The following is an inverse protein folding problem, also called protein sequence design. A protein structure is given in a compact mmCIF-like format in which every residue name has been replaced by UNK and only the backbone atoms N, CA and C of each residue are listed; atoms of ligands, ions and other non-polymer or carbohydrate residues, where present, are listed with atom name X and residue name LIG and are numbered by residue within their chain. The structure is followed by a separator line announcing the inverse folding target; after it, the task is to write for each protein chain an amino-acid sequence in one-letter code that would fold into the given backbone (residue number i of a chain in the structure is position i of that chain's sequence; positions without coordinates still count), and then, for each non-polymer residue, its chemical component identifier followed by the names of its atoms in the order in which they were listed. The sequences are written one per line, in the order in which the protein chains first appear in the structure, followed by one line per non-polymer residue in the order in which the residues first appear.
data_IF_758383933495
#
_entry.id   IF_758383933495
#
_cell.length_a   1.000
_cell.length_b   1.000
_cell.length_c   1.000
_cell.angle_alpha   90.00
_cell.angle_beta   90.00
_cell.angle_gamma   90.00
#
_symmetry.space_group_name_H-M   'P 1'
#
loop_
_entity.id
_entity.type
_entity.pdbx_description
1 polymer ?
#
# COMPACT_ATOMS: atom_id res chain seq x y z
N UNK A 1 49.14 19.51 40.03
CA UNK A 1 48.72 17.84 39.28
C UNK A 1 47.17 17.63 39.06
N UNK A 2 46.71 17.88 38.08
CA UNK A 2 45.44 18.01 37.70
C UNK A 2 45.00 16.70 37.33
N UNK A 3 44.30 15.92 37.94
CA UNK A 3 43.78 14.47 37.22
C UNK A 3 42.31 14.59 37.22
N UNK A 4 41.39 14.89 35.94
CA UNK A 4 40.36 14.82 35.56
C UNK A 4 40.01 13.54 36.12
N UNK A 5 38.36 13.53 36.73
CA UNK A 5 37.86 12.46 36.21
C UNK A 5 36.96 12.06 35.40
N UNK A 6 36.60 10.81 34.79
CA UNK A 6 36.10 10.65 33.36
C UNK A 6 34.83 10.69 33.50
N UNK A 7 33.89 11.80 32.43
CA UNK A 7 32.47 11.55 32.34
C UNK A 7 32.12 10.52 32.57
N UNK A 8 31.67 9.77 33.05
CA UNK A 8 31.19 8.23 33.05
C UNK A 8 29.23 8.78 32.33
N UNK A 9 28.55 7.96 30.93
CA UNK A 9 27.89 7.44 30.28
C UNK A 9 26.10 8.35 30.58
N UNK A 10 26.60 9.23 30.02
CA UNK A 10 25.44 9.98 29.22
C UNK A 10 25.02 8.76 27.92
N UNK A 11 24.05 8.06 28.25
CA UNK A 11 23.47 7.14 27.24
C UNK A 11 22.26 8.01 26.45
N UNK A 12 22.70 8.76 25.60
CA UNK A 12 21.58 9.43 24.85
C UNK A 12 21.13 8.54 23.85
N UNK A 13 19.74 7.72 23.78
CA UNK A 13 19.38 6.85 22.94
C UNK A 13 19.57 8.16 21.54
N UNK A 14 20.43 7.30 20.98
CA UNK A 14 20.69 7.88 19.39
C UNK A 14 19.37 7.51 18.84
N UNK A 15 18.35 8.17 18.68
CA UNK A 15 17.78 7.84 17.21
C UNK A 15 18.27 7.60 16.04
N UNK A 16 17.95 6.29 15.45
CA UNK A 16 18.61 5.82 14.63
C UNK A 16 18.89 6.92 13.39
N UNK A 17 19.75 7.74 13.15
CA UNK A 17 19.96 8.98 12.76
C UNK A 17 20.03 8.16 11.44
N UNK A 18 19.41 8.58 10.29
CA UNK A 18 19.76 8.41 8.67
C UNK A 18 21.35 8.48 8.31
N UNK A 19 22.26 7.54 8.08
CA UNK A 19 23.52 7.69 7.38
C UNK A 19 23.54 8.64 6.30
N UNK A 20 24.08 9.49 6.41
CA UNK A 20 24.70 10.46 5.30
C UNK A 20 25.34 9.60 3.86
N UNK A 21 24.91 10.05 2.97
CA UNK A 21 25.51 9.36 1.86
C UNK A 21 25.30 7.93 1.52
N UNK A 22 23.85 7.53 1.94
CA UNK A 22 23.69 6.30 1.59
C UNK A 22 22.17 6.09 1.06
N UNK A 23 21.26 5.02 1.35
CA UNK A 23 19.93 4.64 0.86
C UNK A 23 19.09 4.61 1.63
N UNK A 24 19.54 4.62 3.18
CA UNK A 24 18.56 4.68 4.55
C UNK A 24 17.83 5.25 4.48
N UNK A 25 16.50 4.74 5.23
CA UNK A 25 15.58 5.70 5.55
C UNK A 25 15.41 6.68 6.89
N UNK A 26 14.60 7.84 7.16
CA UNK A 26 14.86 8.27 8.29
C UNK A 26 13.69 7.27 9.34
N UNK A 27 14.10 7.21 10.80
CA UNK A 27 13.45 6.80 11.28
C UNK A 27 13.45 7.28 12.87
N UNK A 28 13.17 9.09 12.97
CA UNK A 28 13.30 9.62 13.47
C UNK A 28 11.73 9.60 14.29
N UNK A 29 11.27 10.46 15.41
CA UNK A 29 10.31 9.86 16.27
C UNK A 29 9.87 11.56 17.07
N UNK A 30 8.58 11.84 16.77
CA UNK A 30 8.17 12.96 17.53
C UNK A 30 8.12 12.57 19.21
N UNK A 31 8.78 12.76 19.88
CA UNK A 31 8.41 12.43 21.74
C UNK A 31 8.80 14.23 22.29
N UNK A 32 8.22 14.06 23.62
CA UNK A 32 8.26 14.84 24.13
C UNK A 32 9.86 15.91 24.75
N UNK A 33 10.22 14.12 25.09
CA UNK A 33 11.96 14.36 25.77
C UNK A 33 12.76 13.68 24.54
N UNK A 34 12.61 13.97 23.54
CA UNK A 34 13.20 13.35 21.95
C UNK A 34 13.69 14.50 21.31
N UNK A 35 14.85 14.20 20.25
CA UNK A 35 15.21 15.56 19.48
C UNK A 35 14.49 16.64 18.98
N UNK A 36 13.01 15.89 18.81
CA UNK A 36 12.16 16.28 17.47
C UNK A 36 10.60 16.41 19.00
N UNK A 37 10.64 17.07 20.04
CA UNK A 37 9.18 17.75 20.95
C UNK A 37 8.41 18.01 19.81
N UNK A 38 7.03 17.32 19.89
CA UNK A 38 5.37 18.28 19.61
C UNK A 38 5.84 19.31 20.08
N UNK A 39 5.34 20.26 18.60
CA UNK A 39 5.02 21.56 18.47
C UNK A 39 4.45 21.98 17.17
N UNK A 40 3.30 22.84 17.88
CA UNK A 40 2.53 23.92 16.90
C UNK A 40 3.31 23.90 15.72
N UNK A 41 3.21 23.55 14.52
CA UNK A 41 3.72 24.25 13.04
C UNK A 41 5.46 24.39 13.08
N UNK A 42 5.73 23.25 14.04
CA UNK A 42 7.33 23.08 13.81
C UNK A 42 7.62 21.80 12.40
N UNK A 43 6.30 20.95 12.37
CA UNK A 43 6.40 19.74 11.59
C UNK A 43 5.39 19.79 10.38
N UNK A 44 6.38 19.30 9.10
CA UNK A 44 5.36 19.18 7.73
C UNK A 44 5.19 17.92 6.97
N UNK A 45 4.36 17.66 6.62
CA UNK A 45 4.09 16.05 6.28
C UNK A 45 4.02 16.16 4.96
N UNK A 46 5.21 15.89 3.84
CA UNK A 46 4.93 15.38 2.46
C UNK A 46 4.27 14.74 1.81
N UNK A 47 3.53 14.66 0.85
CA UNK A 47 2.50 13.15 0.65
C UNK A 47 2.50 13.49 -0.82
N UNK A 48 1.64 12.15 -1.26
CA UNK A 48 1.18 12.21 -2.78
C UNK A 48 -0.35 11.82 -2.60
N UNK A 49 -1.36 12.19 -2.67
CA UNK A 49 -2.82 11.63 -2.44
C UNK A 49 -3.03 10.19 -3.18
N UNK A 50 -2.40 10.16 -3.93
CA UNK A 50 -2.53 8.95 -4.49
C UNK A 50 -1.77 7.67 -3.97
N UNK A 51 -0.64 7.79 -3.09
CA UNK A 51 0.19 6.76 -2.23
C UNK A 51 -0.64 6.07 -1.26
N UNK A 52 -0.77 5.04 -1.11
CA UNK A 52 -1.21 4.30 0.46
C UNK A 52 -0.61 4.41 1.22
N UNK A 53 0.65 4.19 1.01
CA UNK A 53 1.72 4.24 2.44
C UNK A 53 1.36 5.86 2.92
N UNK A 54 1.72 6.99 2.21
CA UNK A 54 1.49 8.26 2.62
C UNK A 54 0.13 8.10 3.08
N UNK A 55 -1.30 8.03 2.56
CA UNK A 55 -2.10 7.90 2.73
C UNK A 55 -2.56 7.34 4.25
N UNK A 56 -1.57 6.30 5.24
CA UNK A 56 -2.09 5.75 6.16
C UNK A 56 -1.67 7.05 7.21
N UNK A 57 -0.41 7.82 7.31
CA UNK A 57 0.03 9.01 8.14
C UNK A 57 -1.25 9.86 7.89
N UNK A 58 -1.49 10.29 6.94
CA UNK A 58 -2.73 11.49 6.35
C UNK A 58 -3.89 11.01 7.18
N UNK A 59 -4.45 9.75 7.30
CA UNK A 59 -5.74 9.11 7.49
C UNK A 59 -5.34 9.44 9.23
N UNK A 60 -4.56 8.89 9.91
CA UNK A 60 -4.27 9.17 11.26
C UNK A 60 -4.21 10.71 11.76
N UNK A 61 -3.58 11.51 10.62
CA UNK A 61 -3.32 13.36 10.87
C UNK A 61 -4.94 13.56 11.51
N UNK A 62 -6.13 13.24 10.73
CA UNK A 62 -7.38 13.51 10.58
C UNK A 62 -8.42 13.20 11.36
N UNK A 63 -7.70 12.00 11.91
CA UNK A 63 -8.35 11.15 13.02
C UNK A 63 -7.98 11.62 14.23
N UNK A 64 -7.37 12.10 14.49
CA UNK A 64 -6.73 13.14 15.56
C UNK A 64 -6.72 14.13 15.85
N UNK A 65 -7.22 15.05 14.97
CA UNK A 65 -7.42 15.82 14.37
C UNK A 65 -5.90 17.29 14.44
N UNK A 66 -5.19 16.58 14.04
CA UNK A 66 -3.75 17.46 13.99
C UNK A 66 -3.57 17.97 12.71
N UNK A 67 -4.58 18.62 11.90
CA UNK A 67 -4.52 18.98 10.79
C UNK A 67 -3.80 20.49 10.97
N UNK A 68 -4.12 21.73 11.88
CA UNK A 68 -3.56 22.78 12.24
C UNK A 68 -1.98 22.35 13.24
N UNK A 69 -1.35 21.40 13.40
CA UNK A 69 -0.74 20.75 14.40
C UNK A 69 0.73 20.45 12.90
N UNK A 70 0.46 19.87 12.18
CA UNK A 70 0.95 19.30 11.36
C UNK A 70 0.57 19.16 9.79
N UNK A 71 0.59 20.74 9.34
CA UNK A 71 0.13 20.99 8.14
C UNK A 71 0.64 19.44 6.96
N UNK A 72 0.26 19.54 5.48
CA UNK A 72 0.59 18.56 4.59
C UNK A 72 0.81 19.78 3.47
N UNK A 73 1.82 19.53 2.56
CA UNK A 73 1.91 19.53 1.31
C UNK A 73 1.97 18.31 0.09
N UNK A 74 1.47 18.91 -0.57
CA UNK A 74 0.35 17.42 -1.65
C UNK A 74 1.85 17.72 -3.03
N UNK A 75 2.29 16.72 -3.11
CA UNK A 75 2.82 16.55 -4.82
C UNK A 75 1.73 16.02 -5.34
N UNK A 76 1.99 16.70 -7.01
CA UNK A 76 1.22 16.10 -8.02
C UNK A 76 1.65 14.92 -8.24
N UNK A 77 0.30 14.21 -9.19
CA UNK A 77 0.16 12.66 -9.29
C UNK A 77 0.98 12.35 -10.33
N UNK A 78 1.14 13.34 -11.38
CA UNK A 78 2.17 13.00 -12.12
C UNK A 78 3.00 14.61 -12.73
N UNK A 79 4.05 13.93 -13.81
CA UNK A 79 5.07 12.80 -14.26
C UNK A 79 5.81 12.69 -12.77
N UNK A 80 5.50 11.66 -12.54
CA UNK A 80 6.70 10.61 -12.06
C UNK A 80 8.00 10.96 -12.97
N UNK A 81 8.74 10.69 -12.34
CA UNK A 81 10.51 11.07 -13.25
C UNK A 81 10.21 9.19 -14.13
N UNK A 82 11.51 8.39 -14.33
CA UNK A 82 11.93 7.44 -14.82
C UNK A 82 11.31 6.37 -13.86
N UNK A 83 11.61 5.25 -14.48
CA UNK A 83 11.17 3.91 -14.01
C UNK A 83 11.95 3.85 -12.42
N UNK A 84 13.09 4.63 -12.06
CA UNK A 84 14.02 4.53 -11.32
C UNK A 84 13.92 5.49 -10.34
N UNK A 85 12.25 6.21 -10.32
CA UNK A 85 12.40 7.22 -9.64
C UNK A 85 12.89 8.77 -9.59
N UNK A 86 13.85 8.77 -10.55
CA UNK A 86 14.48 10.10 -11.26
C UNK A 86 13.67 10.69 -12.49
N UNK A 87 13.63 12.21 -11.94
CA UNK A 87 13.70 13.07 -10.60
C UNK A 87 12.71 12.75 -9.70
N UNK A 88 11.46 12.16 -9.56
CA UNK A 88 10.52 11.81 -8.52
C UNK A 88 9.59 12.82 -9.42
N UNK A 89 8.65 12.57 -7.64
CA UNK A 89 7.37 13.21 -7.77
C UNK A 89 8.19 15.11 -7.89
N UNK A 90 7.36 15.89 -8.53
CA UNK A 90 6.74 17.12 -8.92
C UNK A 90 5.89 17.58 -8.15
N UNK A 91 6.24 18.99 -7.50
CA UNK A 91 5.57 20.13 -7.12
C UNK A 91 4.79 20.47 -8.18
N UNK A 92 3.16 21.32 -8.20
CA UNK A 92 2.82 22.34 -9.13
C UNK A 92 3.83 23.49 -9.43
N UNK A 93 3.62 24.08 -10.51
CA UNK A 93 4.45 25.56 -10.79
C UNK A 93 3.44 26.81 -10.58
N UNK A 94 1.98 26.56 -9.96
CA UNK A 94 1.21 27.32 -9.75
C UNK A 94 0.10 26.95 -9.04
N UNK A 95 -0.61 27.29 -8.19
CA UNK A 95 -1.51 27.26 -7.14
C UNK A 95 -2.57 26.06 -8.26
N UNK A 96 -3.30 26.73 -8.93
CA UNK A 96 -4.05 26.37 -10.21
C UNK A 96 -3.79 24.92 -10.99
N UNK A 97 -2.47 24.41 -11.41
CA UNK A 97 -1.79 23.95 -12.10
C UNK A 97 -2.59 22.67 -12.12
N UNK A 98 -2.42 21.84 -10.48
CA UNK A 98 -3.07 20.90 -10.37
C UNK A 98 -4.07 20.90 -9.27
N UNK A 99 -5.41 20.18 -9.15
CA UNK A 99 -6.31 20.38 -8.12
C UNK A 99 -5.92 19.57 -6.79
N UNK A 100 -5.83 19.68 -5.96
CA UNK A 100 -5.21 19.05 -4.60
C UNK A 100 -3.87 19.18 -4.66
N UNK A 101 -2.95 19.53 -5.54
CA UNK A 101 -1.61 19.79 -5.50
C UNK A 101 -1.17 20.81 -4.90
N UNK A 102 -0.02 21.23 -3.89
CA UNK A 102 0.39 22.45 -3.17
C UNK A 102 1.70 22.72 -3.95
N UNK A 103 1.95 23.84 -3.92
CA UNK A 103 3.67 24.68 -4.27
C UNK A 103 4.14 24.21 -2.79
N UNK A 104 5.44 24.00 -3.25
CA UNK A 104 6.47 23.82 -1.38
C UNK A 104 6.36 24.80 -1.08
N UNK A 105 5.80 25.27 0.16
CA UNK A 105 6.31 26.23 0.77
C UNK A 105 7.34 26.97 1.62
N UNK A 106 7.88 25.90 1.69
CA UNK A 106 9.45 26.22 2.77
C UNK A 106 10.57 26.41 1.76
N UNK A 107 10.61 25.98 1.10
CA UNK A 107 11.66 25.89 -0.57
C UNK A 107 11.35 26.05 -1.61
N UNK A 108 10.18 25.81 -1.89
CA UNK A 108 10.11 26.35 -3.14
C UNK A 108 11.29 25.24 -4.65
N UNK A 109 10.59 24.32 -3.69
CA UNK A 109 11.35 22.89 -4.13
C UNK A 109 10.21 22.80 -5.69
N UNK A 110 10.92 22.34 -6.98
CA UNK A 110 10.51 21.62 -8.18
C UNK A 110 10.16 19.75 -7.89
N UNK A 111 11.11 19.36 -7.05
CA UNK A 111 10.74 18.10 -6.89
C UNK A 111 10.85 17.50 -5.56
N UNK A 112 10.32 16.64 -5.04
CA UNK A 112 10.52 15.95 -3.96
C UNK A 112 11.97 15.57 -3.74
N UNK A 113 12.91 14.95 -4.63
CA UNK A 113 14.27 15.07 -3.83
C UNK A 113 14.93 16.15 -3.83
N UNK A 114 14.45 17.41 -4.10
CA UNK A 114 15.44 18.53 -3.41
C UNK A 114 15.17 18.70 -2.18
N UNK A 115 13.82 18.19 -1.47
CA UNK A 115 13.67 18.17 -0.28
C UNK A 115 14.51 17.12 0.53
N UNK A 116 15.20 16.09 -0.16
CA UNK A 116 16.07 14.85 0.87
C UNK A 116 17.06 15.84 0.87
N UNK A 117 17.28 16.41 -0.36
CA UNK A 117 18.89 16.77 -1.03
C UNK A 117 19.12 17.95 0.10
N UNK A 118 18.11 18.44 0.90
CA UNK A 118 18.64 19.45 2.09
C UNK A 118 18.64 19.21 3.27
N UNK A 119 18.38 17.83 3.84
CA UNK A 119 18.67 16.94 4.71
C UNK A 119 20.16 16.37 4.31
N UNK A 120 20.09 15.16 3.37
CA UNK A 120 21.71 14.60 2.70
C UNK A 120 21.61 14.67 0.88
N UNK A 121 22.55 16.37 0.68
CA UNK A 121 22.99 15.94 -0.67
C UNK A 121 23.13 14.70 -1.47
N UNK A 122 23.98 13.73 -0.93
CA UNK A 122 24.55 12.50 -1.25
C UNK A 122 23.74 11.22 -1.12
N UNK A 123 21.96 11.60 -0.98
CA UNK A 123 20.84 10.64 -0.47
C UNK A 123 21.11 9.63 -2.26
N UNK A 124 21.68 8.36 -1.43
CA UNK A 124 21.05 7.22 -2.50
C UNK A 124 20.17 6.42 -2.56
N UNK A 125 19.09 6.78 -1.92
CA UNK A 125 17.69 6.35 -1.64
C UNK A 125 16.46 6.74 -2.96
N UNK A 126 15.55 6.28 -2.87
CA UNK A 126 14.29 6.65 -3.50
C UNK A 126 13.54 7.90 -2.64
N UNK A 127 12.86 8.63 -3.73
CA UNK A 127 12.59 9.94 -2.80
C UNK A 127 10.85 9.85 -2.53
N UNK A 128 10.61 9.04 -1.66
CA UNK A 128 9.40 8.22 -1.43
C UNK A 128 8.56 9.34 -0.48
N UNK A 129 7.11 8.72 -0.48
CA UNK A 129 6.42 10.10 0.31
C UNK A 129 5.20 8.47 1.44
N UNK A 130 5.30 9.07 2.56
CA UNK A 130 5.09 10.13 2.98
C UNK A 130 6.57 10.40 3.10
N UNK A 131 7.14 12.09 3.72
CA UNK A 131 7.90 12.46 4.11
C UNK A 131 7.55 13.13 5.59
N UNK A 132 8.15 13.44 6.56
CA UNK A 132 7.81 14.12 8.02
C UNK A 132 8.88 15.10 7.87
N UNK A 133 8.77 16.38 7.80
CA UNK A 133 9.89 17.04 7.98
C UNK A 133 10.17 18.11 9.32
N UNK A 134 10.99 18.23 9.58
CA UNK A 134 11.45 19.32 10.57
C UNK A 134 11.76 20.63 10.15
N UNK A 135 10.80 21.95 10.17
CA UNK A 135 11.41 23.09 10.06
C UNK A 135 11.81 23.71 10.68
N UNK A 136 11.85 23.54 12.05
CA UNK A 136 12.73 24.29 12.97
C UNK A 136 14.79 23.70 12.62
N UNK A 137 14.92 22.45 12.76
CA UNK A 137 16.04 21.80 12.23
C UNK A 137 16.26 22.04 10.79
N UNK A 138 15.35 21.86 9.64
CA UNK A 138 15.87 22.17 8.54
C UNK A 138 16.37 20.64 8.54
N UNK A 139 15.19 19.11 9.03
CA UNK A 139 15.75 17.96 8.54
C UNK A 139 15.21 16.99 8.20
N UNK A 140 15.01 15.83 7.59
CA UNK A 140 14.12 14.72 7.66
C UNK A 140 13.71 14.52 9.26
N UNK A 141 12.64 13.73 9.89
CA UNK A 141 12.06 13.40 10.77
C UNK A 141 11.91 11.61 10.40
N UNK A 142 11.20 11.56 9.42
CA UNK A 142 10.73 9.98 9.22
C UNK A 142 9.82 9.96 7.59
N UNK A 143 10.67 9.14 7.04
CA UNK A 143 10.02 8.47 6.03
C UNK A 143 8.77 7.15 5.72
N UNK A 144 9.25 6.49 6.91
CA UNK A 144 8.32 5.03 7.25
C UNK A 144 7.49 5.39 7.49
N UNK A 145 6.36 4.63 6.76
CA UNK A 145 4.70 4.85 6.25
C UNK A 145 4.26 4.12 7.90
N UNK A 146 5.17 2.82 8.32
CA UNK A 146 4.32 1.89 9.49
C UNK A 146 4.62 2.93 10.92
N UNK A 147 6.08 3.33 10.34
CA UNK A 147 5.97 4.25 12.06
C UNK A 147 5.26 5.37 12.27
N UNK A 148 5.24 6.08 11.20
CA UNK A 148 4.69 7.63 11.15
C UNK A 148 2.97 6.56 11.80
N UNK A 149 2.22 5.55 10.61
CA UNK A 149 0.90 5.22 11.48
C UNK A 149 0.93 4.96 13.15
N UNK A 150 2.09 4.52 13.41
CA UNK A 150 1.67 4.38 15.25
C UNK A 150 2.52 5.69 15.79
N UNK A 151 3.21 6.11 15.65
CA UNK A 151 4.11 7.27 16.13
C UNK A 151 2.94 8.80 16.27
N UNK A 152 2.65 8.99 15.30
CA UNK A 152 1.35 9.92 14.85
C UNK A 152 -0.17 10.32 15.93
N UNK A 153 0.14 8.49 16.53
CA UNK A 153 -0.89 8.48 17.04
C UNK A 153 -1.08 9.01 18.26
N UNK A 154 0.28 8.80 19.43
CA UNK A 154 0.62 9.41 19.86
C UNK A 154 1.61 11.01 20.52
N UNK A 155 2.05 11.16 19.36
CA UNK A 155 3.25 11.96 18.91
C UNK A 155 2.29 13.70 19.74
N UNK A 156 1.49 13.93 19.15
CA UNK A 156 0.91 15.47 19.56
C UNK A 156 0.00 15.36 20.76
N UNK A 157 0.01 14.18 20.90
CA UNK A 157 -0.84 14.25 22.56
C UNK A 157 -1.09 15.08 23.77
N UNK A 158 0.50 15.77 24.27
CA UNK A 158 0.50 16.54 25.14
C UNK A 158 -0.13 17.79 24.47
N UNK A 159 -0.31 18.54 23.18
CA UNK A 159 -0.72 19.64 22.73
C UNK A 159 -2.30 19.49 22.82
N UNK A 160 -2.49 18.11 22.38
CA UNK A 160 -4.60 17.86 22.26
C UNK A 160 -5.09 18.22 23.59
N UNK A 161 -6.07 18.73 24.00
CA UNK A 161 -7.36 19.11 25.25
C UNK A 161 -7.34 17.68 26.06
N UNK A 162 -7.25 17.34 27.36
CA UNK A 162 -6.99 16.63 28.31
C UNK A 162 -8.52 15.80 28.09
N UNK A 163 -8.64 14.42 27.82
CA UNK A 163 -10.07 13.86 28.02
C UNK A 163 -10.67 14.09 26.22
N UNK A 164 -10.53 14.82 25.25
CA UNK A 164 -10.60 14.97 23.66
C UNK A 164 -10.69 13.50 23.21
N UNK A 165 -11.86 12.83 22.66
CA UNK A 165 -11.87 12.00 21.48
C UNK A 165 -10.52 11.78 21.14
N UNK A 166 -10.07 13.00 20.43
CA UNK A 166 -8.99 13.21 19.40
C UNK A 166 -7.83 12.19 20.68
N UNK A 167 -7.29 12.79 21.50
CA UNK A 167 -6.51 12.66 22.54
C UNK A 167 -6.71 11.22 23.06
N UNK A 168 -7.81 10.65 23.12
CA UNK A 168 -7.94 9.51 23.72
C UNK A 168 -8.56 8.06 22.81
N UNK A 169 -8.22 8.67 21.20
CA UNK A 169 -8.19 7.79 20.36
C UNK A 169 -7.02 7.03 20.02
N UNK A 170 -6.93 5.07 20.30
CA UNK A 170 -5.72 4.84 19.67
C UNK A 170 -6.37 3.63 18.72
N UNK A 171 -5.29 3.48 17.82
CA UNK A 171 -5.32 2.56 16.49
C UNK A 171 -4.95 1.31 16.94
N UNK A 172 -3.85 0.99 18.22
CA UNK A 172 -2.96 -0.02 18.77
C UNK A 172 -3.47 -0.28 20.37
N UNK A 173 -5.07 -0.69 20.35
CA UNK A 173 -5.03 -0.52 21.76
C UNK A 173 -4.63 -2.31 22.30
N UNK A 174 -3.86 -2.19 23.70
CA UNK A 174 -3.12 -3.46 24.59
C UNK A 174 -3.87 -4.38 24.46
N UNK A 175 -5.47 -4.74 24.11
CA UNK A 175 -5.59 -5.53 24.15
C UNK A 175 -6.28 -6.59 22.87
N UNK A 176 -5.88 -5.75 21.61
CA UNK A 176 -5.38 -6.48 20.18
C UNK A 176 -4.18 -5.98 19.75
N UNK A 177 -3.41 -5.84 20.33
CA UNK A 177 -1.77 -5.56 20.13
C UNK A 177 -1.36 -6.86 19.36
N UNK A 178 -1.19 -8.27 19.69
CA UNK A 178 -0.88 -9.43 19.34
C UNK A 178 -1.75 -9.71 18.07
N UNK A 179 -3.19 -9.54 17.93
CA UNK A 179 -3.60 -9.83 16.59
C UNK A 179 -3.53 -8.71 15.83
N UNK A 180 -3.28 -7.51 16.24
CA UNK A 180 -3.07 -6.29 15.32
C UNK A 180 -1.70 -7.04 14.39
N UNK A 181 -0.33 -6.98 15.33
CA UNK A 181 1.15 -7.22 15.41
C UNK A 181 1.04 -8.89 13.68
N UNK A 182 0.07 -9.95 14.22
CA UNK A 182 0.09 -10.88 13.51
C UNK A 182 -0.50 -10.81 12.47
N UNK A 183 -1.95 -10.47 11.90
CA UNK A 183 -2.42 -9.73 11.51
C UNK A 183 -1.74 -8.91 10.16
N UNK A 184 -1.10 -7.67 10.93
CA UNK A 184 -0.29 -6.75 10.32
C UNK A 184 1.22 -7.20 9.43
N UNK A 185 1.77 -8.48 10.10
CA UNK A 185 2.34 -9.24 9.12
C UNK A 185 2.74 -8.87 7.68
N UNK A 186 1.38 -10.37 8.01
CA UNK A 186 0.78 -11.02 6.32
C UNK A 186 -0.10 -10.07 5.44
N UNK A 187 -0.96 -9.12 6.03
CA UNK A 187 -1.31 -7.82 5.50
C UNK A 187 -0.35 -7.18 4.45
N UNK A 188 0.65 -6.93 5.66
CA UNK A 188 2.03 -6.28 4.54
C UNK A 188 1.84 -6.81 3.12
N UNK A 189 2.48 -7.91 3.56
CA UNK A 189 3.26 -8.80 2.02
C UNK A 189 2.68 -9.25 1.33
N UNK A 190 1.41 -9.55 1.98
CA UNK A 190 0.27 -10.39 0.70
C UNK A 190 -0.72 -9.41 0.31
N UNK A 191 -1.16 -8.48 0.64
CA UNK A 191 -2.03 -7.82 0.68
C UNK A 191 -1.57 -6.12 -0.05
N UNK A 192 -0.76 -5.21 1.24
CA UNK A 192 -0.36 -3.93 1.10
C UNK A 192 0.61 -3.61 -0.43
N UNK A 193 1.56 -4.82 -0.09
CA UNK A 193 2.61 -5.04 -1.18
C UNK A 193 2.37 -5.64 -2.31
N UNK A 194 1.40 -7.19 -2.11
CA UNK A 194 1.39 -7.66 -2.93
C UNK A 194 0.77 -7.37 -4.22
N UNK A 195 -0.07 -6.56 -4.06
CA UNK A 195 -1.08 -6.05 -5.62
C UNK A 195 0.27 -5.55 -6.24
N UNK A 196 1.34 -4.60 -5.69
CA UNK A 196 2.40 -4.83 -6.54
C UNK A 196 3.14 -5.49 -7.21
N UNK A 197 3.43 -6.50 -6.38
CA UNK A 197 4.24 -7.67 -6.33
C UNK A 197 3.64 -8.06 -7.58
N UNK A 198 2.23 -8.24 -7.87
CA UNK A 198 1.60 -9.07 -8.97
C UNK A 198 1.85 -7.79 -10.09
N UNK A 199 1.73 -6.89 -9.60
CA UNK A 199 1.40 -5.39 -10.92
C UNK A 199 2.59 -5.09 -11.78
N UNK A 200 3.92 -5.86 -10.92
CA UNK A 200 5.11 -5.23 -11.53
C UNK A 200 5.86 -6.70 -12.14
N UNK A 201 5.41 -7.68 -11.96
CA UNK A 201 6.20 -8.89 -12.24
C UNK A 201 6.22 -8.83 -13.61
N UNK A 202 7.52 -8.99 -14.17
CA UNK A 202 7.95 -8.99 -15.47
C UNK A 202 7.88 -10.44 -16.06
N UNK A 203 7.59 -11.26 -16.21
CA UNK A 203 7.37 -12.66 -16.14
C UNK A 203 5.96 -13.58 -15.33
N UNK A 204 4.99 -14.10 -16.51
CA UNK A 204 4.00 -14.96 -16.29
C UNK A 204 3.56 -15.52 -14.86
N UNK A 205 5.19 -15.99 -14.77
CA UNK A 205 5.12 -17.10 -13.60
C UNK A 205 5.65 -16.40 -12.30
N UNK A 206 5.81 -15.15 -11.98
CA UNK A 206 6.28 -13.87 -11.22
C UNK A 206 4.77 -13.66 -11.07
N UNK A 207 3.80 -13.03 -12.04
CA UNK A 207 2.76 -12.75 -11.64
C UNK A 207 1.88 -14.19 -11.12
N UNK A 208 1.80 -14.96 -11.71
CA UNK A 208 0.95 -16.39 -11.35
C UNK A 208 1.34 -16.45 -9.98
N UNK A 209 2.92 -16.76 -9.57
CA UNK A 209 3.44 -16.92 -8.16
C UNK A 209 2.56 -15.44 -7.31
N UNK A 210 1.88 -14.29 -7.23
CA UNK A 210 2.26 -13.83 -6.25
C UNK A 210 0.56 -12.91 -6.36
N UNK A 211 -0.08 -13.33 -7.23
CA UNK A 211 -1.72 -12.77 -7.43
C UNK A 211 -2.52 -13.57 -6.91
N UNK A 212 -2.14 -14.92 -6.37
CA UNK A 212 -3.37 -15.62 -5.78
C UNK A 212 -3.50 -15.25 -4.15
N UNK A 213 -1.97 -15.10 -3.82
CA UNK A 213 -1.88 -14.32 -2.16
C UNK A 213 -2.46 -13.31 -2.16
N UNK A 214 -2.96 -12.43 -3.19
CA UNK A 214 -3.88 -11.39 -2.87
C UNK A 214 -4.65 -11.42 -2.37
N UNK A 215 -5.70 -12.57 -3.43
CA UNK A 215 -6.93 -13.12 -3.33
C UNK A 215 -7.50 -13.88 -1.77
N UNK A 216 -6.10 -15.10 -1.73
CA UNK A 216 -6.13 -15.54 -0.25
C UNK A 216 -6.36 -14.76 0.59
N UNK A 217 -5.50 -13.40 1.28
CA UNK A 217 -5.53 -12.36 1.71
C UNK A 217 -7.02 -11.59 2.05
N UNK A 218 -7.70 -11.45 1.01
CA UNK A 218 -9.07 -10.94 0.67
C UNK A 218 -10.08 -11.89 1.21
N UNK A 219 -9.60 -13.26 1.00
CA UNK A 219 -10.84 -14.13 1.41
C UNK A 219 -10.62 -14.30 3.08
N UNK A 220 -9.55 -14.35 3.74
CA UNK A 220 -9.15 -14.05 4.54
C UNK A 220 -10.14 -13.31 5.37
N UNK A 221 -9.96 -12.03 5.23
CA UNK A 221 -10.20 -10.90 5.55
C UNK A 221 -11.95 -10.35 5.67
N UNK A 222 -12.54 -10.96 4.37
CA UNK A 222 -13.69 -11.11 4.14
C UNK A 222 -14.28 -11.77 5.14
N UNK A 223 -14.11 -13.06 5.66
CA UNK A 223 -13.98 -14.04 6.77
C UNK A 223 -14.19 -13.26 8.11
N UNK A 224 -13.46 -12.98 8.37
CA UNK A 224 -12.63 -11.82 9.44
C UNK A 224 -13.61 -10.94 9.85
N UNK A 225 -14.31 -9.60 8.93
CA UNK A 225 -14.83 -8.71 9.06
C UNK A 225 -16.48 -9.22 10.02
N UNK A 226 -17.11 -10.23 8.92
CA UNK A 226 -17.87 -11.31 9.11
C UNK A 226 -17.81 -11.84 10.66
N UNK A 227 -16.91 -12.17 10.72
CA UNK A 227 -16.79 -13.57 11.70
C UNK A 227 -16.66 -12.51 13.18
N UNK A 228 -16.06 -11.54 13.10
CA UNK A 228 -16.23 -10.14 14.25
C UNK A 228 -17.04 -9.35 14.52
N UNK A 229 -18.41 -9.95 14.01
CA UNK A 229 -19.29 -8.56 13.58
C UNK A 229 -19.12 -7.42 12.80
N UNK A 230 -17.96 -6.95 12.73
CA UNK A 230 -18.05 -5.75 12.23
C UNK A 230 -17.82 -4.50 13.56
N UNK A 231 -17.97 -3.51 12.64
CA UNK A 231 -18.11 -2.67 11.69
C UNK A 231 -16.52 -2.21 11.27
N UNK A 232 -16.00 -2.98 11.47
CA UNK A 232 -14.03 -2.92 11.68
C UNK A 232 -13.70 -4.26 11.74
N UNK A 233 -12.39 -4.65 11.26
CA UNK A 233 -11.85 -5.60 11.09
C UNK A 233 -11.77 -6.89 12.50
N UNK A 234 -11.74 -6.36 13.30
CA UNK A 234 -11.72 -7.26 14.51
C UNK A 234 -12.52 -6.60 15.57
N UNK A 235 -13.47 -5.96 14.94
CA UNK A 235 -15.12 -5.68 15.51
C UNK A 235 -15.63 -4.36 15.62
N UNK A 236 -15.77 -3.82 16.98
CA UNK A 236 -16.55 -2.56 16.95
C UNK A 236 -15.42 -1.79 17.61
N UNK A 237 -14.35 -2.17 17.53
CA UNK A 237 -13.23 -0.51 17.68
C UNK A 237 -12.24 -1.10 16.77
N UNK A 238 -12.28 0.16 16.00
CA UNK A 238 -11.08 0.65 14.85
C UNK A 238 -9.60 0.58 15.57
N UNK A 239 -8.85 -0.59 14.27
CA UNK A 239 -7.66 -0.51 14.40
C UNK A 239 -6.25 -0.16 13.62
N UNK A 240 -4.93 -0.09 13.71
CA UNK A 240 -4.62 0.60 12.48
C UNK A 240 -4.44 -0.97 11.00
N UNK A 241 -5.02 -1.66 11.20
CA UNK A 241 -5.35 -2.42 10.56
C UNK A 241 -6.14 -1.87 9.37
N UNK A 242 -7.41 -1.41 10.22
CA UNK A 242 -8.31 -0.84 9.06
C UNK A 242 -7.77 -0.12 8.47
N UNK A 243 -7.14 1.01 9.08
CA UNK A 243 -6.23 2.22 8.18
C UNK A 243 -5.40 1.82 6.84
N UNK A 244 -4.90 0.63 6.91
CA UNK A 244 -3.71 -0.38 6.44
C UNK A 244 -4.60 -0.79 5.13
N UNK A 245 -5.85 -1.53 5.45
CA UNK A 245 -6.34 -2.46 4.51
C UNK A 245 -7.28 -1.41 3.66
N UNK A 246 -7.56 0.04 4.15
CA UNK A 246 -8.63 0.75 3.56
C UNK A 246 -7.61 1.25 2.58
N UNK A 247 -6.61 1.90 2.72
CA UNK A 247 -5.87 2.50 1.90
C UNK A 247 -4.93 1.72 0.69
N UNK A 248 -5.25 0.34 0.41
CA UNK A 248 -5.10 -0.66 -0.59
C UNK A 248 -6.28 -0.81 -1.16
N UNK A 249 -7.54 -0.84 0.10
CA UNK A 249 -9.29 -1.75 -0.96
C UNK A 249 -9.49 -0.43 -1.51
N UNK A 250 -9.56 0.74 -0.87
CA UNK A 250 -10.34 2.13 -1.37
C UNK A 250 -9.38 2.39 -2.88
N UNK A 251 -8.39 1.74 -3.31
CA UNK A 251 -7.67 1.95 -4.72
C UNK A 251 -7.95 0.29 -5.57
N UNK A 252 -8.51 -0.54 -4.63
CA UNK A 252 -8.88 -2.13 -5.37
C UNK A 252 -9.25 -1.95 -6.46
N UNK A 253 -10.79 -1.53 -7.08
CA UNK A 253 -11.20 -1.61 -8.21
C UNK A 253 -10.95 -0.63 -8.84
N UNK A 254 -10.88 0.45 -8.61
CA UNK A 254 -10.20 1.64 -9.20
C UNK A 254 -9.02 1.82 -9.87
N UNK A 255 -8.29 0.87 -9.63
CA UNK A 255 -6.83 0.70 -10.13
C UNK A 255 -6.21 -0.30 -10.33
N UNK A 256 -6.31 -1.20 -9.00
CA UNK A 256 -5.44 -2.69 -8.59
C UNK A 256 -5.89 -3.84 -9.64
N UNK A 257 -7.04 -3.81 -10.12
CA UNK A 257 -7.95 -4.60 -10.67
C UNK A 257 -7.51 -4.80 -12.08
N UNK A 258 -7.35 -3.40 -12.67
CA UNK A 258 -7.20 -3.50 -14.27
C UNK A 258 -5.48 -3.02 -14.53
N UNK A 259 -5.34 -2.18 -13.39
CA UNK A 259 -3.78 -1.87 -13.53
C UNK A 259 -2.88 -2.71 -13.33
N UNK A 260 -3.10 -3.50 -12.44
CA UNK A 260 -1.96 -4.33 -11.59
C UNK A 260 -2.55 -5.46 -12.22
N UNK A 261 -4.12 -5.91 -12.98
CA UNK A 261 -4.27 -7.15 -13.42
C UNK A 261 -5.01 -8.06 -11.97
N UNK A 262 -4.69 -7.51 -11.31
CA UNK A 262 -5.39 -8.02 -9.91
C UNK A 262 -7.06 -8.56 -9.73
N UNK A 263 -7.69 -9.21 -10.70
CA UNK A 263 -8.65 -9.11 -11.40
C UNK A 263 -9.14 -10.99 -11.58
N UNK A 264 -9.02 -11.46 -10.49
CA UNK A 264 -9.33 -12.88 -10.16
C UNK A 264 -10.85 -12.87 -9.55
N UNK A 265 -10.93 -11.41 -8.76
CA UNK A 265 -12.55 -10.60 -8.60
C UNK A 265 -11.75 -9.61 -8.25
N UNK A 266 -13.32 -8.93 -8.01
CA UNK A 266 -13.19 -7.25 -7.36
C UNK A 266 -14.14 -7.28 -6.11
N UNK A 267 -13.77 -6.22 -5.40
CA UNK A 267 -13.81 -5.95 -3.91
C UNK A 267 -15.65 -5.74 -4.29
N UNK A 268 -16.16 -4.86 -5.06
CA UNK A 268 -17.48 -4.25 -4.89
C UNK A 268 -18.97 -5.66 -5.23
N UNK A 269 -17.63 -7.00 -5.79
CA UNK A 269 -18.96 -7.58 -6.31
C UNK A 269 -18.52 -8.88 -5.35
N UNK A 270 -17.38 -9.71 -5.53
CA UNK A 270 -17.35 -11.18 -4.97
C UNK A 270 -16.47 -10.61 -3.27
N UNK A 271 -16.57 -9.60 -2.89
CA UNK A 271 -15.87 -9.53 -1.56
C UNK A 271 -17.13 -8.60 -0.56
N UNK A 272 -18.56 -8.88 -0.74
CA UNK A 272 -19.30 -8.08 0.18
C UNK A 272 -19.32 -7.53 1.34
N UNK A 273 -18.41 -8.25 2.47
CA UNK A 273 -18.57 -7.72 3.75
C UNK A 273 -17.77 -6.58 3.63
N UNK A 274 -16.14 -6.87 2.80
CA UNK A 274 -15.07 -5.91 2.56
C UNK A 274 -15.82 -4.63 1.58
N UNK A 275 -16.57 -5.07 1.08
CA UNK A 275 -17.23 -3.81 0.44
C UNK A 275 -18.07 -3.06 1.24
N UNK A 276 -18.91 -3.74 1.82
CA UNK A 276 -19.54 -3.39 3.51
C UNK A 276 -18.70 -2.43 4.32
N UNK A 277 -18.06 -3.15 4.70
CA UNK A 277 -16.80 -2.33 5.41
C UNK A 277 -16.29 -1.29 4.48
N UNK A 278 -15.25 -0.96 3.66
CA UNK A 278 -15.03 -0.38 2.19
C UNK A 278 -16.14 1.39 2.34
N UNK A 279 -17.19 1.27 2.51
CA UNK A 279 -18.54 1.38 2.33
C UNK A 279 -18.93 2.62 3.39
N UNK A 280 -18.70 1.93 4.80
CA UNK A 280 -18.50 2.44 6.00
C UNK A 280 -17.73 3.55 6.30
N UNK A 281 -16.41 2.74 6.17
CA UNK A 281 -14.66 4.07 6.47
C UNK A 281 -15.22 4.97 5.54
N UNK A 282 -15.44 4.90 3.90
CA UNK A 282 -15.50 6.20 2.98
C UNK A 282 -16.56 6.87 3.31
N UNK A 283 -17.89 6.05 3.81
CA UNK A 283 -19.29 7.43 3.87
C UNK A 283 -19.25 7.66 5.43
N UNK A 284 -18.97 7.13 6.47
CA UNK A 284 -19.13 7.15 7.67
C UNK A 284 -18.25 7.68 8.90
N UNK A 285 -17.08 7.22 8.24
CA UNK A 285 -15.72 8.29 8.92
C UNK A 285 -15.48 9.43 8.11
N UNK A 286 -15.18 10.51 8.21
CA UNK A 286 -15.05 11.79 7.74
C UNK A 286 -13.54 12.04 7.02
N UNK A 287 -12.59 11.61 8.22
CA UNK A 287 -10.93 11.22 7.88
C UNK A 287 -10.84 10.43 6.96
N UNK A 288 -11.65 9.36 6.69
CA UNK A 288 -11.11 8.50 5.29
C UNK A 288 -11.82 8.60 4.04
N UNK A 289 -12.90 9.94 4.10
CA UNK A 289 -13.99 10.28 2.48
C UNK A 289 -12.88 11.57 2.64
N UNK A 290 -12.38 12.40 3.27
CA UNK A 290 -11.66 13.91 3.05
C UNK A 290 -10.18 13.71 2.56
N UNK A 291 -10.05 12.74 2.81
CA UNK A 291 -8.23 12.16 2.33
C UNK A 291 -8.26 11.38 1.28
N UNK A 292 -9.35 10.96 0.74
CA UNK A 292 -9.33 10.38 -0.71
C UNK A 292 -9.57 11.30 -1.63
N UNK A 293 -8.52 11.19 -3.04
CA UNK A 293 -8.96 11.77 -3.95
C UNK A 293 -8.29 10.93 -5.16
N UNK A 294 -9.71 10.46 -5.87
CA UNK A 294 -9.53 9.68 -6.70
C UNK A 294 -9.13 9.76 -8.19
N UNK A 295 -9.08 11.23 -8.22
CA UNK A 295 -8.50 12.03 -9.67
C UNK A 295 -6.63 11.85 -9.43
N UNK A 296 -6.44 11.98 -8.13
CA UNK A 296 -4.66 11.94 -7.77
C UNK A 296 -4.47 10.40 -7.61
N UNK A 297 -5.11 9.29 -7.46
CA UNK A 297 -5.05 7.66 -7.03
C UNK A 297 -5.09 7.29 -8.83
N UNK A 298 -6.07 7.57 -9.75
CA UNK A 298 -5.94 7.05 -10.90
C UNK A 298 -5.11 7.69 -11.75
N UNK A 299 -5.12 8.96 -11.61
CA UNK A 299 -3.56 9.73 -12.43
C UNK A 299 -2.63 8.96 -12.28
N UNK A 300 -1.83 8.85 -11.21
CA UNK A 300 -0.68 8.86 -10.72
C UNK A 300 -0.43 7.64 -11.08
N UNK A 301 -0.79 6.31 -10.83
CA UNK A 301 -0.75 4.83 -11.11
C UNK A 301 -0.72 4.78 -12.72
N UNK A 302 -1.92 5.07 -13.75
CA UNK A 302 -1.97 5.26 -15.22
C UNK A 302 -0.97 5.93 -15.93
N UNK A 303 -0.68 7.26 -15.19
CA UNK A 303 0.33 7.90 -15.90
C UNK A 303 1.62 7.73 -15.81
N UNK A 304 1.63 7.63 -14.64
CA UNK A 304 3.61 7.45 -13.73
C UNK A 304 4.17 5.98 -14.16
N UNK A 305 3.30 4.86 -14.06
CA UNK A 305 3.94 3.88 -15.11
C UNK A 305 3.92 2.76 -15.93
N UNK A 306 5.10 3.45 -16.83
CA UNK A 306 4.97 3.38 -18.43
C UNK A 306 5.10 2.25 -19.00
N UNK A 307 6.04 1.30 -18.05
CA UNK A 307 6.01 -0.07 -18.32
C UNK A 307 4.99 -0.96 -18.32
N UNK A 308 3.74 -0.38 -17.58
CA UNK A 308 2.71 -0.89 -17.28
C UNK A 308 1.44 -0.44 -18.49
N UNK A 309 1.38 0.57 -18.62
CA UNK A 309 0.71 1.62 -19.18
C UNK A 309 1.10 2.35 -20.15
N UNK A 310 1.43 1.85 -21.41
CA UNK A 310 2.51 2.52 -21.84
C UNK A 310 2.18 4.49 -22.72
N UNK A 311 0.78 4.05 -23.01
CA UNK A 311 -0.11 5.24 -23.49
C UNK A 311 -0.51 5.91 -22.89
N UNK A 312 -0.65 5.84 -21.16
CA UNK A 312 -1.07 6.87 -19.94
C UNK A 312 -2.54 7.38 -19.93
N UNK A 313 -3.13 6.54 -20.83
CA UNK A 313 -4.73 6.59 -20.86
C UNK A 313 -5.19 6.18 -19.26
N UNK A 314 -6.31 7.03 -18.46
CA UNK A 314 -6.37 6.79 -16.87
C UNK A 314 -8.02 6.07 -17.87
N UNK A 315 -8.51 5.33 -17.48
CA UNK A 315 -10.00 4.22 -17.00
C UNK A 315 -10.77 4.92 -16.79
N UNK A 316 -12.04 5.54 -17.33
CA UNK A 316 -13.26 6.29 -16.92
C UNK A 316 -13.52 5.45 -15.32
N UNK A 317 -13.64 4.35 -15.62
CA UNK A 317 -14.29 3.04 -14.47
C UNK A 317 -13.70 2.67 -13.33
N UNK A 318 -13.93 2.36 -12.82
CA UNK A 318 -15.32 1.87 -12.27
C UNK A 318 -15.84 2.86 -11.97
N UNK A 319 -17.78 2.89 -12.51
CA UNK A 319 -18.49 3.85 -11.68
C UNK A 319 -19.99 3.18 -10.45
N UNK A 320 -20.03 3.74 -9.77
CA UNK A 320 -19.15 4.98 -9.02
C UNK A 320 -18.05 4.33 -8.47
N UNK A 321 -16.62 5.23 -8.18
CA UNK A 321 -15.60 5.09 -7.44
C UNK A 321 -16.07 4.28 -6.01
N UNK A 322 -17.08 4.89 -4.88
CA UNK A 322 -17.57 3.55 -4.42
C UNK A 322 -19.02 3.52 -4.14
N UNK A 323 -19.63 2.64 -4.32
CA UNK A 323 -21.25 2.84 -3.99
C UNK A 323 -21.41 3.44 -2.94
N UNK A 324 -23.18 3.73 -2.52
CA UNK A 324 -23.51 4.13 -1.36
C UNK A 324 -24.50 2.83 -0.38
N UNK A 325 -25.00 3.13 1.03
CA UNK A 325 -26.11 2.05 1.51
C UNK A 325 -24.62 1.36 1.88
N UNK A 326 -24.39 1.55 3.45
CA UNK A 326 -24.05 0.98 4.21
C UNK A 326 -25.23 -0.02 4.91
N UNK A 327 -24.74 -1.34 5.21
CA UNK A 327 -25.74 -2.28 5.98
C UNK A 327 -24.79 -2.87 7.09
N UNK A 328 -25.79 -2.21 8.62
CA UNK A 328 -25.11 -2.28 9.66
C UNK A 328 -25.37 -3.89 10.41
N UNK A 329 -26.36 -4.51 9.23
CA UNK A 329 -26.41 -5.66 10.06
C UNK A 329 -26.06 -6.66 9.07
N UNK A 330 -24.49 -7.01 9.70
CA UNK A 330 -23.57 -7.55 8.98
C UNK A 330 -24.03 -9.49 8.40
N UNK A 331 -25.13 -9.78 9.25
CA UNK A 331 -25.86 -10.58 9.28
C UNK A 331 -26.79 -11.17 7.64
N UNK A 332 -26.67 -10.27 7.16
CA UNK A 332 -27.52 -10.11 5.89
C UNK A 332 -26.04 -9.57 4.95
N UNK A 333 -25.65 -9.68 5.32
CA UNK A 333 -24.49 -9.46 3.84
C UNK A 333 -23.94 -11.11 4.25
N UNK A 334 -23.94 -11.04 2.53
CA UNK A 334 -23.06 -12.52 2.46
C UNK A 334 -21.85 -12.86 2.66
N UNK A 335 -20.73 -13.71 3.35
CA UNK A 335 -19.34 -13.70 2.82
C UNK A 335 -18.85 -14.42 1.84
N UNK A 336 -18.07 -13.51 0.91
CA UNK A 336 -17.59 -13.77 -0.64
C UNK A 336 -16.61 -14.23 -0.51
N UNK A 337 -15.65 -14.52 -1.72
CA UNK A 337 -14.26 -14.90 -1.79
C UNK A 337 -14.48 -15.55 -3.21
N UNK A 338 -12.76 -15.59 -3.87
CA UNK A 338 -12.76 -15.91 -4.75
C UNK A 338 -12.76 -17.74 -4.56
N UNK A 339 -13.32 -19.01 -5.70
CA UNK A 339 -13.15 -19.82 -5.40
C UNK A 339 -11.80 -21.09 -6.10
N UNK A 340 -10.95 -20.16 -6.35
CA UNK A 340 -9.90 -20.76 -7.33
C UNK A 340 -9.21 -21.47 -6.65
N UNK A 341 -8.87 -22.86 -6.74
CA UNK A 341 -7.89 -24.11 -5.75
C UNK A 341 -6.55 -23.63 -5.59
N UNK A 342 -6.21 -22.62 -5.70
CA UNK A 342 -4.58 -22.06 -5.21
C UNK A 342 -5.06 -21.21 -4.23
N UNK A 343 -6.05 -20.40 -4.76
CA UNK A 343 -6.19 -18.95 -3.59
C UNK A 343 -7.25 -19.78 -2.26
N UNK A 344 -7.77 -20.96 -2.23
CA UNK A 344 -8.17 -21.51 -1.12
C UNK A 344 -7.00 -22.02 -0.42
N UNK A 345 -6.03 -22.96 -1.24
CA UNK A 345 -5.19 -23.89 -0.64
C UNK A 345 -3.78 -22.47 -0.23
N UNK A 346 -3.51 -21.54 -0.40
CA UNK A 346 -3.06 -20.73 0.39
C UNK A 346 -3.64 -19.78 1.36
N UNK A 347 -5.29 -19.88 1.60
CA UNK A 347 -5.85 -18.93 2.53
C UNK A 347 -4.66 -19.25 3.99
N UNK A 348 -4.64 -20.87 3.98
CA UNK A 348 -3.95 -21.56 5.65
C UNK A 348 -2.64 -21.00 5.64
N UNK A 349 -2.08 -20.64 4.72
CA UNK A 349 -0.57 -20.55 4.78
C UNK A 349 -0.26 -19.05 4.75
N UNK A 350 -1.54 -18.15 4.12
CA UNK A 350 -1.71 -16.90 4.31
C UNK A 350 -1.56 -16.45 5.93
N UNK A 351 -2.52 -17.08 6.49
CA UNK A 351 -2.55 -16.75 8.14
C UNK A 351 -1.67 -17.40 9.31
N UNK A 352 -0.57 -18.38 8.51
CA UNK A 352 0.41 -18.86 9.26
C UNK A 352 -0.12 -20.12 10.22
N UNK A 353 -1.56 -20.62 9.86
CA UNK A 353 -1.88 -21.50 10.59
C UNK A 353 -1.34 -22.34 10.20
N UNK A 354 0.02 -23.27 11.30
CA UNK A 354 -0.31 -25.03 10.95
C UNK A 354 -1.31 -25.52 11.10
N UNK A 355 -1.37 -26.38 10.51
CA UNK A 355 -2.86 -27.04 10.34
C UNK A 355 -2.37 -28.48 11.71
N UNK A 356 -3.59 -28.20 12.25
CA UNK A 356 -3.98 -29.14 13.31
C UNK A 356 -4.31 -30.31 12.54
N UNK A 357 -3.42 -31.15 12.28
CA UNK A 357 -3.82 -32.85 11.62
C UNK A 357 -4.19 -33.37 12.72
N UNK A 358 -5.52 -33.43 12.55
CA UNK A 358 -6.13 -34.61 13.11
C UNK A 358 -5.88 -36.01 12.92
N UNK A 359 -5.24 -36.49 14.19
CA UNK A 359 -4.09 -37.90 14.03
C UNK A 359 -5.21 -38.61 13.59
N UNK A 360 -4.42 -39.41 11.97
CA UNK A 360 -4.77 -40.42 11.78
C UNK A 360 -3.52 -41.30 10.59
N UNK A 361 -2.50 -41.33 11.39
CA UNK A 361 -1.22 -42.23 10.75
C UNK A 361 -0.28 -41.31 11.14
N UNK A 362 0.66 -42.28 12.24
CA UNK A 362 1.61 -42.23 13.34
C UNK A 362 3.37 -41.47 11.97
N UNK A 363 3.40 -41.03 11.62
CA UNK A 363 4.85 -40.27 10.85
C UNK A 363 4.63 -39.01 10.75
N UNK A 364 5.45 -38.49 11.81
CA UNK A 364 5.93 -37.10 12.37
C UNK A 364 6.95 -36.68 11.26
N UNK A 365 7.05 -35.68 10.40
CA UNK A 365 7.84 -35.05 9.39
C UNK A 365 8.58 -34.83 10.08
N UNK A 366 9.96 -34.84 10.06
CA UNK A 366 11.60 -34.15 10.27
C UNK A 366 11.29 -32.81 10.19
N UNK A 367 11.58 -31.43 10.46
CA UNK A 367 11.75 -30.29 10.13
C UNK A 367 13.27 -29.72 9.93
N UNK A 368 14.15 -30.02 8.55
CA UNK A 368 15.16 -29.31 8.69
C UNK A 368 15.05 -28.20 8.70
N UNK A 369 15.58 -27.20 9.42
CA UNK A 369 15.79 -25.50 9.37
C UNK A 369 17.29 -25.47 8.45
N UNK A 370 17.11 -24.99 6.80
CA UNK A 370 18.44 -24.55 6.23
C UNK A 370 18.10 -23.17 5.68
N UNK A 371 18.10 -22.42 5.72
CA UNK A 371 18.31 -20.86 4.45
C UNK A 371 16.82 -20.61 3.93
N UNK A 372 16.62 -19.59 3.88
CA UNK A 372 15.60 -18.51 3.80
C UNK A 372 15.15 -19.18 2.24
N UNK A 373 13.87 -20.00 2.42
CA UNK A 373 13.10 -20.31 1.37
C UNK A 373 12.57 -21.43 1.87
N UNK A 374 10.60 -21.88 2.27
CA UNK A 374 10.30 -22.83 2.31
C UNK A 374 9.60 -23.04 1.08
N UNK A 375 10.54 -24.52 0.59
CA UNK A 375 9.73 -24.22 -1.08
C UNK A 375 8.31 -25.33 -0.60
N UNK A 376 7.43 -25.58 -0.06
CA UNK A 376 6.30 -26.12 -0.14
C UNK A 376 6.04 -26.84 -1.45
N UNK A 377 6.51 -28.34 -1.59
CA UNK A 377 6.33 -29.14 -2.82
C UNK A 377 5.23 -29.38 -3.12
N UNK A 378 4.35 -29.36 -2.88
CA UNK A 378 2.75 -29.88 -3.16
C UNK A 378 1.75 -28.78 -3.73
N UNK A 379 1.98 -27.32 -3.82
CA UNK A 379 1.52 -26.67 -4.76
C UNK A 379 1.47 -26.70 -6.28
N UNK A 380 1.04 -27.94 -6.81
CA UNK A 380 1.66 -28.46 -8.34
C UNK A 380 0.00 -27.77 -9.39
N UNK A 381 -1.30 -27.15 -8.85
CA UNK A 381 -2.04 -26.84 -9.23
C UNK A 381 -2.36 -25.19 -9.98
N UNK A 382 -1.65 -24.53 -9.00
CA UNK A 382 -1.09 -23.24 -9.71
C UNK A 382 -0.90 -23.39 -11.54
N UNK A 383 0.06 -24.15 -11.74
CA UNK A 383 0.81 -24.16 -13.17
C UNK A 383 -0.30 -24.91 -14.11
N UNK A 384 -0.75 -25.81 -13.78
CA UNK A 384 -1.34 -26.83 -14.42
C UNK A 384 -2.84 -26.08 -15.46
N UNK A 385 -3.38 -25.19 -14.80
CA UNK A 385 -4.69 -24.35 -15.18
C UNK A 385 -4.30 -23.45 -16.12
N UNK A 386 -3.13 -23.45 -16.01
CA UNK A 386 -2.32 -22.34 -17.58
C UNK A 386 -2.01 -23.28 -18.68
N UNK A 387 -1.91 -24.55 -18.45
CA UNK A 387 -1.34 -25.07 -19.18
C UNK A 387 -2.44 -26.41 -20.20
N UNK A 388 -3.28 -26.04 -20.19
CA UNK A 388 -4.67 -26.89 -21.06
C UNK A 388 -4.86 -25.97 -22.42
N UNK A 389 -4.27 -25.06 -22.94
CA UNK A 389 -4.32 -24.10 -23.95
C UNK A 389 -3.40 -24.58 -25.31
N UNK A 390 -2.80 -25.11 -24.89
CA UNK A 390 -1.58 -25.98 -25.83
C UNK A 390 -1.26 -27.07 -26.38
N UNK A 391 -2.47 -28.02 -27.04
CA UNK A 391 -2.33 -29.43 -27.66
C UNK A 391 -3.35 -29.24 -29.11
N UNK A 392 -2.11 -28.72 -29.85
CA UNK A 392 -2.15 -28.31 -31.33
C UNK A 392 -1.09 -29.83 -31.53
N UNK A 393 -2.39 -30.55 -32.15
CA UNK A 393 -1.86 -32.18 -32.83
C UNK A 393 -1.47 -32.44 -34.02
N UNK A 394 -0.21 -32.31 -33.80
CA UNK A 394 0.84 -32.15 -35.25
C UNK A 394 0.30 -33.77 -35.53
N UNK A 395 -0.54 -34.37 -36.74
CA UNK A 395 -0.52 -35.21 -36.80
C UNK A 395 -1.67 -35.36 -38.45
N UNK A 396 -1.14 -34.22 -39.60
CA UNK A 396 -1.55 -35.38 -41.09
C UNK A 396 -0.64 -34.27 -42.29
N UNK A 397 0.02 -34.74 -42.83
CA UNK A 397 0.85 -33.93 -44.07
C UNK A 397 -0.23 -33.24 -45.31
N UNK A 398 0.06 -32.94 -46.00
CA UNK A 398 0.46 -32.97 -47.29
C UNK A 398 0.80 -31.77 -48.39
N UNK A 399 1.98 -31.90 -49.06
CA UNK A 399 2.00 -31.65 -50.23
C UNK A 399 2.25 -30.03 -50.14
N UNK A 400 3.31 -29.20 -50.70
CA UNK A 400 3.86 -28.24 -51.30
C UNK A 400 3.80 -28.10 -52.65
N UNK A 401 3.19 -27.11 -53.75
CA UNK A 401 2.89 -27.22 -54.58
C UNK A 401 3.60 -25.68 -55.31
N UNK A 402 4.05 -25.20 -55.77
CA UNK A 402 4.16 -23.82 -56.38
C UNK A 402 4.04 -23.81 -57.45
N UNK A 403 3.22 -22.84 -57.88
CA UNK A 403 2.68 -22.49 -59.28
C UNK A 403 2.98 -20.58 -59.43
N UNK A 404 3.38 -20.18 -59.99
CA UNK A 404 3.88 -18.62 -61.01
C UNK A 404 2.74 -18.45 -61.57
N UNK A 405 2.56 -17.19 -61.28
CA UNK A 405 1.48 -16.49 -62.74
C UNK A 405 0.17 -14.62 -61.97
N UNK A 406 1.17 -14.09 -62.52
CA UNK A 406 1.10 -12.72 -63.61
C UNK A 406 0.19 -11.68 -62.94
N UNK A 407 0.36 -10.44 -62.47
CA UNK A 407 0.00 -8.98 -63.17
C UNK A 407 -1.71 -9.33 -62.81
N UNK A 408 -1.95 -8.17 -62.23
CA UNK A 408 -2.05 -6.77 -62.42
C UNK A 408 -2.35 -5.79 -61.18
N UNK A 409 -2.14 -4.86 -61.42
CA UNK A 409 -2.33 -3.04 -60.81
C UNK A 409 -3.42 -2.51 -61.05
N UNK A 410 -4.14 -2.28 -59.72
CA UNK A 410 -5.38 -1.25 -59.90
C UNK A 410 -4.52 0.23 -58.72
N UNK A 411 -4.49 1.32 -59.33
CA UNK A 411 -4.24 2.53 -58.05
C UNK A 411 -5.60 3.54 -58.26
N UNK A 412 -6.43 3.50 -57.49
CA UNK A 412 -7.00 4.52 -57.97
C UNK A 412 -7.15 5.61 -56.10
N UNK A 413 -6.87 6.46 -56.26
CA UNK A 413 -7.44 7.58 -54.98
C UNK A 413 -8.67 8.28 -55.39
N UNK A 414 -9.11 8.41 -54.34
CA UNK A 414 -10.37 9.25 -54.57
C UNK A 414 -10.89 10.15 -52.87
N UNK A 415 -10.26 11.38 -52.69
CA UNK A 415 -10.88 12.25 -51.80
C UNK A 415 -11.01 11.78 -50.00
#
# INVERSE_FOLDING_TARGET
MTSQAPAAAAAVLVATKHTPGTDESWHGKITPEGPFPPEKGRYRLYIGLFCPFAHRALIVRNLKGLQEFLPATVVKPYPKGNDNGWPGWRFPTSADEYPGADLDPLFGAIHLHDIYFKDDPQYKGRYTVPLLWDVKNSVAVNNESLELLRDLQTAFDPLLPEGSPERALTLYPEALRAEIDRIGGWMQDHLNVGVYKAGFAETQAEYDEHVPYVFAALNVLERMVHANGGPYLLGAQMTELDVRMYATLIRFDTVYAQHFKCNLGIIRHDYPQLHNWLKNLYWNVPAFRETTDFKHIKENYTKSHQSVNPRAITPLGPWPHIEEGYEPDLAKVRVGGVKMPCVVDLEAVTVGAVPELSTESGRKPEIHYLGTSVVISNITHCVDVASEAVRLDHTTGFIAREARGHRNRIKIEGH
#
